data_IF_994203013406
#
_entry.id   IF_994203013406
#
_cell.length_a   1.000
_cell.length_b   1.000
_cell.length_c   1.000
_cell.angle_alpha   90.00
_cell.angle_beta   90.00
_cell.angle_gamma   90.00
#
_symmetry.space_group_name_H-M   'P 1'
#
loop_
_entity.id
_entity.type
_entity.pdbx_description
1 polymer ?
#
# COMPACT_ATOMS: atom_id res chain seq x y z
N UNK A 1 10.97 -10.61 37.25
CA UNK A 1 9.45 -11.02 37.71
C UNK A 1 9.58 -12.84 36.84
N UNK A 2 9.41 -13.74 38.18
CA UNK A 2 9.39 -15.03 37.03
C UNK A 2 8.09 -14.79 36.90
N UNK A 3 7.89 -15.53 36.01
CA UNK A 3 6.64 -16.21 35.52
C UNK A 3 6.55 -17.53 35.47
N UNK A 4 5.97 -18.08 36.44
CA UNK A 4 5.79 -19.98 36.89
C UNK A 4 4.18 -19.71 36.23
N UNK A 5 3.92 -19.89 34.98
CA UNK A 5 2.94 -20.95 34.35
C UNK A 5 3.30 -21.95 33.57
N UNK A 6 3.78 -23.25 34.50
CA UNK A 6 4.14 -24.53 33.62
C UNK A 6 2.58 -25.09 33.22
N UNK A 7 2.47 -24.56 32.00
CA UNK A 7 1.66 -25.56 30.80
C UNK A 7 1.98 -26.90 30.64
N UNK A 8 1.20 -27.83 30.90
CA UNK A 8 1.72 -29.40 30.64
C UNK A 8 0.89 -29.76 29.16
N UNK A 9 2.01 -29.97 28.31
CA UNK A 9 1.30 -30.15 27.23
C UNK A 9 1.29 -31.72 26.99
N UNK A 10 -0.34 -32.52 26.78
CA UNK A 10 -0.50 -33.58 26.73
C UNK A 10 0.11 -34.22 25.78
N UNK A 11 0.41 -33.71 24.19
CA UNK A 11 0.82 -34.99 23.24
C UNK A 11 2.00 -33.94 22.53
N UNK A 12 2.87 -34.39 21.44
CA UNK A 12 3.72 -33.86 20.80
C UNK A 12 3.27 -33.31 19.50
N UNK A 13 1.94 -33.18 19.01
CA UNK A 13 1.55 -32.37 18.59
C UNK A 13 0.95 -30.91 18.52
N UNK A 14 0.88 -30.92 20.20
CA UNK A 14 -0.06 -29.31 20.55
C UNK A 14 1.42 -28.23 21.24
N UNK A 15 2.70 -28.27 20.15
CA UNK A 15 3.67 -27.07 20.57
C UNK A 15 3.30 -25.93 19.80
N UNK A 16 3.00 -25.23 20.97
CA UNK A 16 2.56 -23.54 20.96
C UNK A 16 4.00 -22.35 20.89
N UNK A 17 4.57 -22.09 20.30
CA UNK A 17 5.40 -21.18 19.74
C UNK A 17 5.16 -19.55 21.05
N UNK A 18 5.98 -19.53 21.71
CA UNK A 18 5.43 -17.91 22.44
C UNK A 18 6.54 -16.90 21.60
N UNK A 19 6.35 -16.12 21.12
CA UNK A 19 7.14 -14.75 20.82
C UNK A 19 6.51 -14.07 21.95
N UNK A 20 7.56 -13.40 22.55
CA UNK A 20 7.29 -12.22 23.57
C UNK A 20 7.89 -11.07 22.93
N UNK A 21 6.81 -9.80 22.70
CA UNK A 21 7.76 -8.53 22.00
C UNK A 21 7.37 -7.56 23.68
N UNK A 22 8.74 -7.58 23.94
CA UNK A 22 8.93 -6.41 25.32
C UNK A 22 9.77 -5.05 24.68
N UNK A 23 8.75 -4.25 25.18
CA UNK A 23 9.10 -2.76 25.02
C UNK A 23 9.55 -2.38 25.92
N UNK A 24 11.56 -2.49 26.23
CA UNK A 24 11.93 -1.64 27.19
C UNK A 24 12.12 -0.16 26.90
N UNK A 25 11.31 0.90 27.22
CA UNK A 25 11.82 2.25 26.72
C UNK A 25 13.04 2.97 27.47
N UNK A 26 13.72 2.45 26.99
CA UNK A 26 15.39 2.87 27.27
C UNK A 26 15.30 3.93 26.37
N UNK A 27 15.33 5.18 26.64
CA UNK A 27 15.58 6.26 25.85
C UNK A 27 15.72 6.37 24.39
N UNK A 28 15.69 5.47 23.64
CA UNK A 28 15.91 5.19 22.08
C UNK A 28 14.74 4.49 21.53
N UNK A 29 14.34 4.63 20.32
CA UNK A 29 13.39 3.87 20.00
C UNK A 29 13.85 2.27 19.14
N UNK A 30 14.00 1.49 20.62
CA UNK A 30 14.62 0.04 20.21
C UNK A 30 13.46 -0.71 20.65
N UNK A 31 12.78 -1.95 20.00
CA UNK A 31 11.71 -2.58 20.18
C UNK A 31 12.65 -3.95 20.30
N UNK A 32 12.40 -5.20 21.19
CA UNK A 32 12.54 -6.26 21.62
C UNK A 32 11.83 -7.51 21.20
N UNK A 33 11.98 -8.25 20.17
CA UNK A 33 11.42 -9.55 19.87
C UNK A 33 12.10 -10.55 21.18
N UNK A 34 12.20 -11.51 21.46
CA UNK A 34 12.20 -12.51 22.65
C UNK A 34 11.32 -13.76 22.54
N UNK A 35 11.87 -14.84 22.03
CA UNK A 35 11.73 -16.58 21.65
C UNK A 35 11.92 -16.91 23.20
N UNK A 36 10.35 -17.26 23.89
CA UNK A 36 10.68 -18.22 24.92
C UNK A 36 10.08 -19.66 24.54
N UNK A 37 11.38 -20.68 24.87
CA UNK A 37 10.51 -21.98 24.91
C UNK A 37 10.67 -22.80 26.39
N UNK A 38 9.72 -23.56 26.35
CA UNK A 38 9.26 -24.45 27.57
C UNK A 38 9.57 -25.73 27.72
N UNK A 39 10.96 -26.74 28.10
CA UNK A 39 11.20 -28.01 27.37
C UNK A 39 12.02 -28.68 27.34
N UNK A 40 12.17 -29.71 26.62
CA UNK A 40 12.97 -30.66 26.06
C UNK A 40 13.92 -29.29 25.12
N UNK A 41 15.44 -29.50 25.40
CA UNK A 41 16.26 -28.26 24.71
C UNK A 41 16.39 -28.89 23.47
N UNK A 42 16.54 -29.94 23.06
CA UNK A 42 16.47 -30.10 21.24
C UNK A 42 15.28 -29.87 20.38
N UNK A 43 14.12 -30.14 20.70
CA UNK A 43 12.62 -29.56 20.35
C UNK A 43 12.46 -28.56 20.53
N UNK A 44 13.20 -27.45 21.48
CA UNK A 44 13.23 -26.08 21.62
C UNK A 44 14.04 -25.31 20.26
N UNK A 45 15.14 -26.43 20.02
CA UNK A 45 15.78 -25.83 18.79
C UNK A 45 15.71 -26.12 18.04
N UNK A 46 15.06 -27.32 17.68
CA UNK A 46 14.15 -27.43 15.97
C UNK A 46 13.63 -26.41 15.84
N UNK A 47 12.26 -25.97 16.86
CA UNK A 47 11.05 -25.13 16.62
C UNK A 47 11.52 -23.29 16.85
N UNK A 48 12.42 -23.34 17.14
CA UNK A 48 13.25 -21.76 17.08
C UNK A 48 13.86 -21.59 16.03
N UNK A 49 14.20 -23.08 15.16
CA UNK A 49 14.83 -23.21 13.79
C UNK A 49 13.70 -22.64 12.84
N UNK A 50 13.20 -22.81 13.24
CA UNK A 50 11.49 -23.21 12.26
C UNK A 50 10.44 -22.07 12.37
N UNK A 51 10.25 -21.38 13.11
CA UNK A 51 10.62 -19.52 13.30
C UNK A 51 10.80 -18.92 13.21
N UNK A 52 12.42 -18.83 12.69
CA UNK A 52 13.33 -18.18 12.55
C UNK A 52 13.49 -18.24 10.44
N UNK A 53 13.86 -19.78 10.23
CA UNK A 53 13.31 -19.97 9.00
C UNK A 53 12.06 -19.31 8.30
N UNK A 54 11.31 -19.11 9.21
CA UNK A 54 9.68 -18.84 8.63
C UNK A 54 9.69 -17.05 8.65
N UNK A 55 10.54 -16.43 8.93
CA UNK A 55 10.44 -15.07 9.34
C UNK A 55 11.98 -14.84 9.23
N UNK A 56 12.31 -14.45 7.79
CA UNK A 56 13.54 -14.11 7.23
C UNK A 56 13.75 -12.53 8.06
N UNK A 57 13.00 -11.68 8.85
CA UNK A 57 13.02 -10.39 9.00
C UNK A 57 13.73 -10.27 10.77
N UNK A 58 14.22 -11.70 11.03
CA UNK A 58 14.95 -12.07 12.27
C UNK A 58 16.89 -12.27 11.56
N UNK A 59 17.12 -12.34 10.12
CA UNK A 59 18.08 -12.72 9.83
C UNK A 59 18.98 -10.97 9.83
N UNK A 60 18.09 -9.73 9.75
CA UNK A 60 18.43 -8.52 9.63
C UNK A 60 18.87 -7.84 10.74
N UNK A 61 18.95 -8.31 12.02
CA UNK A 61 19.72 -8.01 13.16
C UNK A 61 20.30 -9.06 13.84
N UNK A 62 21.57 -8.71 14.69
CA UNK A 62 21.81 -9.76 15.54
C UNK A 62 21.25 -10.17 16.55
N UNK A 63 21.34 -11.85 16.93
CA UNK A 63 20.94 -12.78 17.83
C UNK A 63 21.71 -11.87 19.07
N UNK A 64 21.52 -12.28 19.91
CA UNK A 64 21.70 -12.60 21.76
C UNK A 64 20.92 -13.20 22.57
N UNK A 65 21.25 -14.75 22.81
CA UNK A 65 20.75 -15.52 23.20
C UNK A 65 19.05 -15.76 22.92
N UNK A 66 18.77 -15.54 21.66
CA UNK A 66 17.22 -15.43 20.95
C UNK A 66 16.65 -14.49 21.32
N UNK A 67 17.47 -12.98 21.40
CA UNK A 67 16.58 -12.03 21.68
C UNK A 67 17.25 -11.03 20.32
N UNK A 68 16.12 -10.56 19.81
CA UNK A 68 16.48 -10.03 19.14
C UNK A 68 16.27 -7.85 18.93
N UNK A 69 16.86 -6.91 18.49
CA UNK A 69 17.13 -5.59 19.00
C UNK A 69 16.52 -5.18 17.36
N UNK A 70 15.05 -4.67 17.04
CA UNK A 70 15.32 -4.08 15.76
C UNK A 70 15.20 -2.71 16.26
N UNK A 71 16.10 -1.64 15.44
CA UNK A 71 16.43 -0.47 15.37
C UNK A 71 14.89 0.69 15.02
N UNK A 72 13.86 -0.08 14.71
CA UNK A 72 13.09 1.13 14.49
C UNK A 72 11.64 0.26 14.25
N UNK A 73 10.12 0.80 14.31
CA UNK A 73 8.64 0.31 14.07
C UNK A 73 8.46 -0.73 12.94
N UNK A 74 9.00 -0.32 11.64
CA UNK A 74 9.01 -0.62 10.92
C UNK A 74 9.48 -2.51 10.97
N UNK A 75 10.50 -2.57 10.76
CA UNK A 75 11.67 -3.79 11.27
C UNK A 75 10.71 -4.76 12.33
N UNK A 76 10.03 -3.92 13.22
CA UNK A 76 9.01 -4.91 14.41
C UNK A 76 7.77 -5.00 13.15
N UNK A 77 7.22 -4.28 12.88
CA UNK A 77 5.75 -4.35 12.16
C UNK A 77 6.55 -5.28 11.01
N UNK A 78 7.19 -6.00 9.87
CA UNK A 78 7.97 -6.83 9.29
C UNK A 78 8.14 -8.13 10.02
N UNK A 79 8.77 -8.57 10.87
CA UNK A 79 8.47 -9.36 12.17
C UNK A 79 6.92 -9.83 11.72
N UNK A 80 6.07 -8.67 12.52
CA UNK A 80 4.68 -9.18 13.02
C UNK A 80 4.16 -9.81 11.75
N UNK A 81 4.42 -9.06 10.51
CA UNK A 81 4.00 -9.39 9.24
C UNK A 81 4.58 -11.03 9.12
N UNK A 82 5.67 -11.44 8.82
CA UNK A 82 5.91 -12.99 8.69
C UNK A 82 5.58 -13.99 9.32
N UNK A 83 5.66 -13.38 11.13
CA UNK A 83 4.84 -14.19 11.64
C UNK A 83 3.17 -14.49 11.99
N UNK A 84 2.95 -13.59 11.40
CA UNK A 84 1.07 -13.97 11.23
C UNK A 84 0.73 -15.26 10.42
N UNK A 85 1.03 -15.86 9.41
CA UNK A 85 0.62 -17.20 9.43
C UNK A 85 0.54 -18.18 10.14
N UNK A 86 1.86 -18.59 11.08
CA UNK A 86 1.83 -18.54 11.62
C UNK A 86 1.40 -18.76 13.18
N UNK A 87 0.63 -17.83 13.76
CA UNK A 87 -0.48 -17.14 14.18
C UNK A 87 -1.55 -17.81 13.77
N UNK A 88 -2.11 -17.59 12.98
CA UNK A 88 -3.45 -18.02 12.09
C UNK A 88 -3.63 -19.58 12.03
N UNK A 89 -2.45 -20.18 11.79
CA UNK A 89 -1.93 -21.27 11.90
C UNK A 89 -2.75 -22.10 13.43
N UNK A 90 -2.62 -21.19 14.52
CA UNK A 90 -2.74 -21.85 15.94
C UNK A 90 -1.19 -22.37 16.29
N UNK A 91 -0.35 -22.41 15.49
CA UNK A 91 1.34 -22.62 15.78
C UNK A 91 2.19 -21.71 16.52
N UNK A 92 1.47 -20.64 16.86
CA UNK A 92 2.78 -19.09 17.76
C UNK A 92 1.41 -18.88 18.42
N UNK A 93 1.80 -18.70 19.39
CA UNK A 93 1.10 -17.61 20.60
C UNK A 93 1.92 -16.39 20.50
N UNK A 94 1.33 -15.19 20.19
CA UNK A 94 2.17 -13.66 20.11
C UNK A 94 1.70 -12.97 22.25
N UNK A 95 2.42 -12.95 22.88
CA UNK A 95 2.22 -12.21 23.66
C UNK A 95 2.93 -10.47 23.59
N UNK A 96 2.36 -9.69 23.82
CA UNK A 96 2.51 -8.30 24.17
C UNK A 96 2.35 -7.86 25.65
N UNK A 97 3.48 -7.21 25.87
CA UNK A 97 3.72 -6.62 27.16
C UNK A 97 2.59 -5.76 27.68
N UNK A 98 2.34 -5.33 28.61
CA UNK A 98 1.53 -4.16 28.99
C UNK A 98 1.97 -2.70 29.00
N UNK A 99 1.18 -2.37 27.92
CA UNK A 99 1.80 -0.63 27.66
C UNK A 99 1.37 -0.56 26.05
N UNK A 100 1.99 0.51 25.66
CA UNK A 100 1.44 0.41 24.14
C UNK A 100 2.39 -0.31 23.10
N UNK A 101 1.27 -0.84 22.21
CA UNK A 101 1.99 -2.19 21.40
C UNK A 101 1.64 -1.58 19.91
N UNK A 102 2.31 -2.12 19.22
CA UNK A 102 2.56 -2.43 17.61
C UNK A 102 1.40 -3.25 17.66
N UNK A 103 0.66 -2.63 16.66
CA UNK A 103 -0.46 -3.70 15.92
C UNK A 103 -0.53 -3.65 14.58
N UNK A 104 0.02 -5.04 13.59
CA UNK A 104 -0.84 -4.88 12.58
C UNK A 104 -1.96 -5.08 12.43
N UNK A 105 -3.09 -4.29 11.79
CA UNK A 105 -4.16 -4.26 11.75
C UNK A 105 -4.71 -5.53 10.31
N UNK A 106 -3.92 -4.97 9.61
CA UNK A 106 -3.99 -5.87 8.17
C UNK A 106 -3.22 -5.65 6.90
N UNK A 107 -3.09 -6.50 6.02
CA UNK A 107 -2.27 -6.07 4.83
C UNK A 107 -3.57 -5.61 3.64
N UNK A 108 -2.98 -4.33 3.10
CA UNK A 108 -4.29 -3.81 1.94
C UNK A 108 -3.74 -3.95 0.65
N UNK A 109 -4.46 -4.47 -0.48
CA UNK A 109 -4.51 -4.38 -1.53
C UNK A 109 -5.63 -3.48 -1.99
N UNK A 110 -5.57 -3.74 -3.66
CA UNK A 110 -6.48 -2.71 -4.52
C UNK A 110 -7.57 -3.48 -4.19
N UNK A 111 -8.24 -4.91 -3.79
CA UNK A 111 -9.33 -5.36 -3.36
C UNK A 111 -9.97 -4.71 -2.09
N UNK A 112 -9.16 -4.08 -1.58
CA UNK A 112 -9.64 -3.11 -0.07
C UNK A 112 -10.41 -1.46 -0.77
N UNK A 113 -9.74 -1.20 -2.01
CA UNK A 113 -10.20 0.32 -2.33
C UNK A 113 -11.32 0.36 -3.06
N UNK A 114 -11.93 1.64 -2.42
CA UNK A 114 -13.31 1.80 -3.23
C UNK A 114 -12.68 3.12 -3.85
N UNK A 115 -12.96 3.21 -4.80
CA UNK A 115 -12.85 4.82 -5.72
C UNK A 115 -13.88 5.14 -6.59
N UNK A 116 -13.89 7.06 -6.68
CA UNK A 116 -15.08 7.67 -7.59
C UNK A 116 -14.42 8.57 -8.27
N UNK A 117 -14.44 8.98 -9.84
CA UNK A 117 -14.01 9.73 -10.27
C UNK A 117 -14.86 10.43 -11.44
N UNK A 118 -15.29 11.46 -11.28
CA UNK A 118 -16.29 12.41 -11.51
C UNK A 118 -15.65 13.40 -12.41
N UNK A 119 -16.51 14.18 -13.28
CA UNK A 119 -15.71 15.35 -14.03
C UNK A 119 -16.00 16.21 -12.87
N UNK A 120 -15.18 17.26 -12.60
CA UNK A 120 -15.34 18.79 -11.88
C UNK A 120 -14.31 19.83 -12.75
N UNK A 121 -15.68 20.78 -13.68
CA UNK A 121 -15.17 21.71 -14.47
C UNK A 121 -14.17 21.17 -15.74
N UNK A 122 -12.80 21.68 -15.91
CA UNK A 122 -11.84 21.02 -16.66
C UNK A 122 -11.03 20.15 -16.09
N UNK A 123 -11.54 19.65 -14.68
CA UNK A 123 -10.87 17.87 -14.45
C UNK A 123 -11.43 17.08 -13.89
N UNK A 124 -10.46 16.24 -13.34
CA UNK A 124 -11.29 15.21 -13.05
C UNK A 124 -11.12 15.25 -10.99
N UNK A 125 -11.95 15.17 -10.35
CA UNK A 125 -12.34 14.86 -8.91
C UNK A 125 -12.05 13.51 -8.85
N UNK A 126 -11.10 13.41 -7.46
CA UNK A 126 -11.50 11.57 -7.45
C UNK A 126 -11.61 11.32 -5.66
N UNK A 127 -12.50 10.52 -5.34
CA UNK A 127 -12.80 10.28 -3.73
C UNK A 127 -12.58 8.50 -3.60
N UNK A 128 -12.23 8.38 -2.45
CA UNK A 128 -12.37 7.10 -2.32
C UNK A 128 -11.90 6.37 -0.76
N UNK A 129 -12.15 5.30 -0.56
CA UNK A 129 -11.99 5.14 1.01
C UNK A 129 -11.39 3.67 0.69
N UNK A 130 -10.46 3.19 2.03
CA UNK A 130 -9.40 1.98 2.00
C UNK A 130 -10.20 1.31 3.24
N UNK A 131 -10.94 0.10 3.14
CA UNK A 131 -11.18 -0.32 4.02
C UNK A 131 -10.55 -1.73 5.02
N UNK A 132 -9.96 -1.14 5.93
CA UNK A 132 -8.73 -1.87 6.60
C UNK A 132 -9.28 -2.93 7.49
N UNK A 133 -10.90 -3.29 7.99
CA UNK A 133 -11.35 -4.20 8.65
C UNK A 133 -12.88 -4.01 8.80
N UNK A 134 -14.03 -4.34 9.17
CA UNK A 134 -15.62 -3.90 9.63
C UNK A 134 -15.13 -2.97 10.57
N UNK A 135 -14.20 -2.43 11.17
CA UNK A 135 -14.51 -1.29 12.09
C UNK A 135 -13.72 -0.06 11.63
N UNK A 136 -12.67 -0.77 10.35
CA UNK A 136 -11.51 1.14 10.45
C UNK A 136 -12.04 0.69 8.71
N UNK A 137 -12.81 2.19 8.53
CA UNK A 137 -11.96 2.50 7.07
C UNK A 137 -11.97 4.27 6.87
N UNK A 138 -10.46 4.18 5.82
CA UNK A 138 -9.99 5.39 6.13
C UNK A 138 -10.24 5.99 4.34
N UNK A 139 -9.73 7.61 4.83
CA UNK A 139 -10.08 8.13 3.58
C UNK A 139 -9.09 8.26 2.64
N UNK A 140 -9.10 7.87 1.35
CA UNK A 140 -8.30 7.97 0.35
C UNK A 140 -6.93 8.83 -0.02
N UNK A 141 -7.38 10.02 0.48
CA UNK A 141 -6.68 11.23 0.86
C UNK A 141 -5.90 11.27 2.13
N UNK A 142 -6.37 10.69 3.01
CA UNK A 142 -5.84 10.22 4.26
C UNK A 142 -4.43 9.59 3.99
N UNK A 143 -4.81 8.27 3.04
CA UNK A 143 -4.03 7.45 2.97
C UNK A 143 -2.58 7.81 2.61
N UNK A 144 -2.72 8.95 1.28
CA UNK A 144 -2.31 9.46 0.09
C UNK A 144 -1.58 10.28 1.33
N UNK A 145 -1.39 11.05 1.78
CA UNK A 145 -0.75 12.17 2.69
C UNK A 145 0.33 11.09 3.69
N UNK A 146 0.00 9.99 4.26
CA UNK A 146 0.34 9.22 5.07
C UNK A 146 1.68 8.86 4.15
N UNK A 147 1.33 7.82 2.68
CA UNK A 147 2.38 7.19 2.24
C UNK A 147 3.28 7.83 1.59
N UNK A 148 2.99 9.70 1.38
CA UNK A 148 4.12 10.57 1.02
C UNK A 148 5.04 11.18 2.21
N UNK A 149 4.45 10.84 3.54
CA UNK A 149 5.19 11.08 4.31
C UNK A 149 6.69 9.73 5.14
N UNK A 150 5.97 8.60 4.45
CA UNK A 150 7.05 7.29 4.69
C UNK A 150 7.63 6.85 3.33
N UNK A 151 8.95 5.95 3.81
CA UNK A 151 9.59 4.95 2.91
C UNK A 151 9.71 3.60 3.14
N UNK A 152 8.43 3.35 4.55
CA UNK A 152 7.81 1.83 4.89
C UNK A 152 7.07 1.65 3.99
N UNK A 153 6.23 0.40 3.91
CA UNK A 153 5.80 -0.11 3.87
C UNK A 153 4.58 0.10 4.70
N UNK A 154 4.45 0.13 5.83
CA UNK A 154 3.96 0.33 7.54
C UNK A 154 3.13 1.61 7.48
N UNK A 155 1.80 1.90 7.13
CA UNK A 155 0.97 2.96 7.35
C UNK A 155 0.72 3.01 8.94
N UNK A 156 0.74 4.21 9.48
CA UNK A 156 0.08 5.00 10.82
C UNK A 156 -1.19 5.08 10.72
N UNK A 157 -1.94 4.08 11.29
CA UNK A 157 -3.50 4.26 10.91
C UNK A 157 -4.41 4.91 12.34
N UNK A 158 -3.46 4.64 13.71
CA UNK A 158 -4.12 4.66 14.63
C UNK A 158 -3.26 5.04 15.81
N UNK A 159 -3.19 5.23 16.81
CA UNK A 159 -2.01 5.16 18.24
C UNK A 159 -1.66 3.94 18.36
N UNK A 160 -0.46 3.36 17.89
CA UNK A 160 0.85 1.93 17.78
C UNK A 160 -0.49 1.18 16.94
N UNK A 161 -1.44 1.63 15.98
CA UNK A 161 -1.95 0.62 15.17
C UNK A 161 -1.36 0.87 13.58
N UNK A 162 -1.11 -0.10 12.62
CA UNK A 162 -0.39 -0.36 11.49
C UNK A 162 -1.38 -1.05 10.72
N UNK A 163 -0.88 -0.15 9.34
CA UNK A 163 -1.58 -1.37 7.86
C UNK A 163 -0.29 -1.64 7.37
N UNK A 164 -0.40 -2.71 7.02
CA UNK A 164 0.82 -2.53 6.01
C UNK A 164 0.22 -2.82 4.09
N UNK A 165 0.92 -1.80 3.41
CA UNK A 165 0.48 -2.18 1.48
C UNK A 165 1.09 -3.10 1.56
N UNK A 166 0.53 -3.84 0.09
CA UNK A 166 1.24 -4.16 -0.36
C UNK A 166 2.20 -3.61 -1.68
N UNK A 167 3.14 -4.22 -1.67
CA UNK A 167 4.17 -3.32 -2.64
C UNK A 167 3.52 -2.75 -4.45
N UNK A 168 2.47 -3.53 -4.81
CA UNK A 168 2.14 -3.39 -6.08
C UNK A 168 1.01 -1.83 -5.67
N UNK A 169 0.13 -2.04 -4.63
CA UNK A 169 -0.52 -1.29 -4.15
C UNK A 169 0.43 0.21 -3.84
N UNK A 170 0.91 -0.30 -3.14
CA UNK A 170 1.72 1.19 -3.06
C UNK A 170 3.14 2.23 -4.01
N UNK A 171 3.26 0.82 -5.12
CA UNK A 171 4.22 1.36 -6.09
C UNK A 171 3.13 2.31 -7.15
N UNK A 172 2.05 1.70 -7.51
CA UNK A 172 0.87 2.44 -7.90
C UNK A 172 0.31 4.19 -7.49
N UNK A 173 -0.27 3.95 -5.82
CA UNK A 173 -0.34 5.03 -5.15
C UNK A 173 0.88 5.98 -5.26
N UNK A 174 2.58 6.26 -5.41
CA UNK A 174 3.06 6.91 -5.30
C UNK A 174 2.99 7.43 -6.83
N UNK A 175 2.96 6.86 -8.26
CA UNK A 175 3.08 7.12 -9.16
C UNK A 175 1.26 8.20 -9.06
N UNK A 176 0.68 7.50 -8.41
CA UNK A 176 -0.91 8.51 -9.09
C UNK A 176 -0.63 9.68 -7.64
N UNK A 177 -0.24 9.69 -7.03
CA UNK A 177 -0.07 10.76 -5.88
C UNK A 177 0.64 12.08 -6.56
N UNK A 178 1.47 11.42 -7.30
CA UNK A 178 2.35 12.71 -8.38
C UNK A 178 1.64 13.47 -9.19
N UNK A 179 0.43 12.97 -9.30
CA UNK A 179 -0.41 13.14 -10.78
C UNK A 179 -1.78 14.12 -10.27
N UNK A 180 -1.78 13.81 -8.59
CA UNK A 180 -3.30 14.68 -8.39
C UNK A 180 -2.69 16.03 -7.81
N UNK A 181 -3.68 16.72 -7.23
CA UNK A 181 -3.58 18.15 -6.81
C UNK A 181 -5.01 18.26 -6.45
N UNK A 182 -4.40 19.11 -4.52
CA UNK A 182 -5.62 18.82 -3.86
C UNK A 182 -5.95 20.56 -4.33
N UNK A 183 -7.38 20.40 -4.45
CA UNK A 183 -8.11 22.27 -4.44
C UNK A 183 -9.03 22.21 -3.50
N UNK A 184 -9.30 23.05 -2.52
CA UNK A 184 -10.50 23.12 -1.40
C UNK A 184 -10.87 22.28 -0.72
N UNK A 185 -9.59 21.20 -1.13
CA UNK A 185 -9.99 20.37 0.09
C UNK A 185 -10.13 18.95 -0.90
N UNK A 186 -10.22 18.69 -2.02
CA UNK A 186 -10.79 17.63 -2.88
C UNK A 186 -9.52 17.43 -3.71
N UNK A 187 -9.48 15.80 -4.36
CA UNK A 187 -8.25 15.47 -5.07
C UNK A 187 -8.75 15.78 -5.87
N UNK A 188 -7.85 16.21 -6.97
CA UNK A 188 -8.35 16.28 -8.62
C UNK A 188 -7.02 16.14 -9.76
N UNK A 189 -7.23 15.31 -10.96
CA UNK A 189 -5.94 15.47 -11.43
C UNK A 189 -6.59 16.04 -13.03
N UNK A 190 -5.27 16.13 -13.74
CA UNK A 190 -5.50 17.12 -14.91
C UNK A 190 -5.93 15.96 -16.40
N UNK A 191 -7.23 16.07 -16.95
CA UNK A 191 -7.33 15.01 -17.97
C UNK A 191 -6.51 14.42 -18.87
N UNK A 192 -4.81 15.28 -18.77
CA UNK A 192 -4.02 14.48 -19.76
C UNK A 192 -3.35 13.20 -18.85
N UNK A 193 -3.15 12.85 -17.58
CA UNK A 193 -3.12 12.00 -16.48
C UNK A 193 -3.99 11.10 -16.30
N UNK A 194 -5.20 10.92 -17.47
CA UNK A 194 -6.18 10.14 -17.83
C UNK A 194 -5.45 8.48 -17.78
N UNK A 195 -4.70 8.58 -18.70
CA UNK A 195 -4.34 7.21 -18.72
C UNK A 195 -3.51 6.54 -17.94
N UNK A 196 -2.40 7.37 -17.12
CA UNK A 196 -2.06 6.61 -15.70
C UNK A 196 -3.27 6.55 -14.60
N UNK A 197 -4.43 6.92 -14.26
CA UNK A 197 -5.59 7.42 -13.92
C UNK A 197 -5.88 5.83 -14.03
N UNK A 198 -6.47 5.94 -15.29
CA UNK A 198 -7.00 4.20 -15.72
C UNK A 198 -6.06 3.33 -15.31
N UNK A 199 -4.45 3.25 -15.77
CA UNK A 199 -4.13 2.12 -14.62
C UNK A 199 -4.30 1.68 -13.51
N UNK A 200 -4.32 2.41 -12.79
CA UNK A 200 -4.39 2.59 -11.54
C UNK A 200 -5.78 2.18 -11.16
N UNK A 201 -6.91 3.03 -11.87
CA UNK A 201 -8.57 2.53 -11.52
C UNK A 201 -8.37 1.00 -12.02
N UNK A 202 -8.27 0.89 -12.88
CA UNK A 202 -8.50 -0.71 -13.46
C UNK A 202 -8.18 -2.07 -12.70
N UNK A 203 -7.32 -1.73 -12.08
CA UNK A 203 -6.89 -2.44 -10.54
C UNK A 203 -7.76 -2.62 -9.45
N UNK A 204 -9.25 -1.35 -9.32
CA UNK A 204 -9.84 -1.44 -8.12
C UNK A 204 -11.27 -1.99 -8.64
N UNK A 205 -11.90 -2.50 -7.60
CA UNK A 205 -12.91 -3.65 -7.93
C UNK A 205 -13.61 -2.81 -7.43
N UNK A 206 -14.18 -1.65 -6.86
CA UNK A 206 -15.00 -1.37 -6.45
C UNK A 206 -14.96 0.28 -6.54
N UNK A 207 -15.21 0.45 -8.66
CA UNK A 207 -14.84 1.91 -9.27
C UNK A 207 -16.06 2.26 -9.29
N UNK A 208 -16.37 3.30 -9.28
CA UNK A 208 -17.43 4.43 -9.88
C UNK A 208 -17.37 5.31 -10.97
N UNK A 209 -17.15 5.61 -11.97
CA UNK A 209 -17.12 6.58 -12.35
C UNK A 209 -18.41 7.63 -13.12
N UNK A 210 -18.35 8.52 -13.91
CA UNK A 210 -18.97 9.04 -14.45
C UNK A 210 -19.10 8.94 -16.27
N UNK A 211 -20.22 9.72 -17.05
CA UNK A 211 -20.80 9.27 -17.90
C UNK A 211 -18.79 10.16 -18.81
N UNK A 212 -18.86 11.48 -18.70
CA UNK A 212 -17.30 12.25 -19.27
C UNK A 212 -16.02 11.50 -18.72
N UNK A 213 -15.84 10.88 -17.76
CA UNK A 213 -14.52 9.91 -17.82
C UNK A 213 -14.53 8.89 -18.95
N UNK A 214 -15.56 7.99 -19.18
CA UNK A 214 -15.74 7.03 -19.99
C UNK A 214 -15.81 7.84 -21.38
N UNK A 215 -16.33 9.19 -22.11
CA UNK A 215 -16.13 9.48 -23.09
C UNK A 215 -14.59 9.74 -23.04
N UNK A 216 -14.31 10.51 -22.21
CA UNK A 216 -12.62 11.19 -22.17
C UNK A 216 -11.77 10.13 -22.78
N UNK A 217 -11.84 8.81 -21.93
CA UNK A 217 -10.64 7.73 -22.54
C UNK A 217 -11.06 7.03 -24.28
N UNK A 218 -12.78 6.81 -24.51
CA UNK A 218 -12.55 7.09 -25.59
C UNK A 218 -12.35 7.85 -26.65
N UNK A 219 -11.90 9.48 -26.43
CA UNK A 219 -11.22 9.91 -27.21
C UNK A 219 -9.82 9.98 -27.55
N UNK A 220 -9.22 9.20 -26.26
CA UNK A 220 -7.51 9.49 -25.65
C UNK A 220 -7.32 8.09 -26.93
N UNK A 221 -8.11 6.86 -26.90
CA UNK A 221 -8.19 5.69 -27.45
C UNK A 221 -8.12 5.73 -29.30
N UNK A 222 -8.91 6.75 -29.35
CA UNK A 222 -9.68 7.18 -31.39
C UNK A 222 -8.70 8.23 -31.59
N UNK A 223 -7.44 8.53 -30.69
CA UNK A 223 -6.63 9.80 -30.99
C UNK A 223 -5.95 9.31 -31.85
N UNK A 224 -5.30 7.99 -31.91
CA UNK A 224 -4.17 7.28 -32.26
C UNK A 224 -4.92 7.21 -33.97
N UNK A 225 -6.21 6.87 -34.44
CA UNK A 225 -6.84 6.68 -35.30
C UNK A 225 -7.13 7.74 -36.19
N UNK A 226 -7.20 9.15 -35.23
CA UNK A 226 -7.61 10.36 -35.80
C UNK A 226 -6.76 11.40 -37.02
N UNK A 227 -7.33 11.40 -38.00
CA UNK A 227 -6.86 12.24 -39.23
C UNK A 227 -7.87 13.20 -39.34
N UNK A 228 -7.28 14.65 -39.27
CA UNK A 228 -7.90 15.85 -39.72
C UNK A 228 -7.82 15.76 -41.18
N UNK A 229 -8.92 16.16 -41.97
CA UNK A 229 -8.28 16.92 -43.26
C UNK A 229 -8.13 17.97 -43.28
N UNK A 230 -7.60 18.52 -43.93
CA UNK A 230 -7.06 20.21 -44.36
C UNK A 230 -7.94 21.03 -45.04
N UNK A 231 -9.16 22.10 -44.36
CA UNK A 231 -10.37 22.52 -45.66
C UNK A 231 -10.05 22.93 -47.05
N UNK A 232 -11.16 22.23 -47.38
CA UNK A 232 -10.93 22.44 -49.11
C UNK A 232 -10.69 24.38 -49.31
N UNK A 233 -11.01 25.00 -48.76
CA UNK A 233 -11.05 26.83 -48.99
C UNK A 233 -9.19 26.94 -48.70
N UNK A 234 -8.64 26.16 -48.11
CA UNK A 234 -7.34 26.75 -47.88
C UNK A 234 -6.39 26.21 -49.26
N UNK A 235 -5.96 27.60 -49.89
CA UNK A 235 -5.44 27.64 -50.97
C UNK A 235 -4.02 26.77 -51.32
N UNK A 236 -3.43 27.05 -49.81
CA UNK A 236 -1.75 26.69 -49.73
C UNK A 236 -1.27 25.44 -49.74
N UNK A 237 -0.87 24.65 -50.59
CA UNK A 237 0.00 23.51 -50.45
C UNK A 237 0.94 23.64 -48.84
N UNK A 238 0.88 22.71 -48.07
CA UNK A 238 1.46 22.39 -46.77
C UNK A 238 2.81 21.96 -46.71
N UNK A 239 3.66 22.33 -46.86
CA UNK A 239 4.85 21.15 -46.34
C UNK A 239 4.94 20.18 -45.72
N UNK A 240 5.49 18.92 -45.80
CA UNK A 240 5.21 17.96 -45.07
C UNK A 240 5.35 18.13 -43.43
N UNK A 241 6.08 18.83 -43.22
CA UNK A 241 6.38 19.35 -41.90
C UNK A 241 5.00 19.67 -40.90
N UNK A 242 4.68 20.92 -41.91
CA UNK A 242 3.06 21.51 -41.78
C UNK A 242 1.83 20.73 -41.39
N UNK A 243 1.98 19.93 -42.39
CA UNK A 243 0.86 18.75 -42.70
C UNK A 243 0.75 18.28 -41.29
N UNK A 244 2.49 17.50 -40.59
CA UNK A 244 2.45 16.84 -39.45
C UNK A 244 1.85 17.37 -38.31
N UNK A 245 2.44 19.13 -38.25
CA UNK A 245 2.04 20.12 -37.28
C UNK A 245 0.75 20.12 -37.24
N UNK A 246 -0.15 20.37 -38.66
CA UNK A 246 -1.30 20.35 -38.53
C UNK A 246 -2.26 19.14 -38.20
N UNK A 247 -1.78 17.79 -38.40
CA UNK A 247 -2.11 16.73 -38.13
C UNK A 247 -2.16 16.48 -36.27
N UNK A 248 -0.47 16.94 -35.53
CA UNK A 248 -0.58 16.68 -34.69
C UNK A 248 -1.59 18.03 -33.77
N UNK A 249 -1.73 19.20 -34.18
CA UNK A 249 -2.23 20.17 -33.34
C UNK A 249 -3.88 19.49 -33.24
N UNK A 250 -4.35 19.23 -34.71
CA UNK A 250 -5.62 18.55 -34.45
C UNK A 250 -6.11 17.85 -33.54
N UNK A 251 -5.36 16.69 -33.34
CA UNK A 251 -5.58 15.58 -32.67
C UNK A 251 -5.53 16.29 -31.03
N UNK A 252 -4.41 17.13 -30.24
CA UNK A 252 -4.94 17.94 -29.32
C UNK A 252 -6.16 18.81 -29.24
N UNK A 253 -6.13 19.62 -30.19
CA UNK A 253 -7.73 20.13 -30.28
C UNK A 253 -9.02 18.96 -30.01
N UNK A 254 -8.73 17.98 -30.67
CA UNK A 254 -9.59 16.94 -30.43
C UNK A 254 -9.51 16.48 -28.94
N UNK A 255 -8.66 15.91 -28.94
CA UNK A 255 -8.31 15.35 -26.55
C UNK A 255 -8.93 16.47 -25.93
N UNK A 256 -9.00 18.30 -26.25
CA UNK A 256 -9.26 19.13 -25.44
C UNK A 256 -7.92 19.80 -24.90
N UNK A 257 -6.86 19.45 -25.38
CA UNK A 257 -5.58 20.11 -24.89
C UNK A 257 -5.42 21.39 -25.43
N UNK A 258 -4.66 22.01 -24.89
CA UNK A 258 -3.56 22.95 -25.63
C UNK A 258 -2.59 22.82 -26.16
N UNK A 259 -1.98 23.84 -26.36
CA UNK A 259 -1.02 23.56 -26.81
C UNK A 259 0.19 24.70 -26.90
N UNK A 260 1.58 24.78 -26.45
CA UNK A 260 2.24 25.60 -26.37
C UNK A 260 3.39 25.60 -27.56
#
# INVERSE_FOLDING_TARGET
MQFSNSFEFETKEDFIYYILFTFEQLNLDVEKVKLYFTGDIELESVNAQYIEDACPAFELVPSHNREWLFPDAPSCLQVLMEIEPLRAEGKLILEHPKGEQLRLTGTIGFDQVSMRIQRDNDWFGVTGKVKVNDDLVIDFKELLDKVEGSTSQFIEVGEGEFIALTEALRNQITKVNALLTETDGELNFHPLAAPLMEEFAGNIQELEVDANWKMHLQKIVSIQDFSAEVPAEYEATLRNYQEDGFQWLSRLAYWGVGAC
#
